data_IF_230222494405
#
_entry.id   IF_230222494405
#
_cell.length_a   1.000
_cell.length_b   1.000
_cell.length_c   1.000
_cell.angle_alpha   90.00
_cell.angle_beta   90.00
_cell.angle_gamma   90.00
#
_symmetry.space_group_name_H-M   'P 1'
#
loop_
_entity.id
_entity.type
_entity.pdbx_description
1 polymer ?
#
# COMPACT_ATOMS: atom_id res chain seq x y z
N UNK A 1 10.07 -25.99 -40.43
CA UNK A 1 10.57 -26.84 -39.69
C UNK A 1 11.88 -26.84 -38.78
N UNK A 2 12.55 -25.99 -39.34
CA UNK A 2 13.87 -26.28 -38.73
C UNK A 2 13.94 -24.34 -38.26
N UNK A 3 13.48 -23.55 -38.73
CA UNK A 3 13.38 -22.38 -38.58
C UNK A 3 12.38 -22.03 -37.46
N UNK A 4 11.42 -22.90 -37.41
CA UNK A 4 10.42 -22.69 -36.31
C UNK A 4 10.84 -23.13 -34.80
N UNK A 5 11.64 -24.03 -35.38
CA UNK A 5 12.18 -24.46 -33.87
C UNK A 5 14.05 -23.90 -33.56
N UNK A 6 14.18 -22.99 -34.15
CA UNK A 6 15.13 -21.83 -33.68
C UNK A 6 14.42 -20.81 -33.26
N UNK A 7 13.18 -19.93 -33.73
CA UNK A 7 13.15 -19.29 -32.93
C UNK A 7 12.07 -19.29 -32.13
N UNK A 8 11.58 -20.87 -31.96
CA UNK A 8 11.21 -20.99 -30.74
C UNK A 8 12.38 -21.47 -29.33
N UNK A 9 13.14 -21.81 -29.85
CA UNK A 9 15.02 -22.03 -28.80
C UNK A 9 15.43 -20.51 -28.57
N UNK A 10 15.38 -19.33 -29.76
CA UNK A 10 15.60 -18.39 -29.38
C UNK A 10 14.66 -17.51 -28.06
N UNK A 11 13.27 -18.16 -28.16
CA UNK A 11 12.36 -17.52 -27.39
C UNK A 11 12.76 -17.91 -25.82
N UNK A 12 13.55 -19.69 -25.72
CA UNK A 12 13.39 -19.96 -24.90
C UNK A 12 14.94 -19.46 -24.18
N UNK A 13 15.88 -18.81 -24.84
CA UNK A 13 17.22 -18.28 -24.04
C UNK A 13 16.92 -16.78 -24.37
N UNK A 14 16.02 -15.77 -23.61
CA UNK A 14 16.06 -14.64 -23.80
C UNK A 14 16.61 -13.96 -22.64
N UNK A 15 17.87 -13.72 -22.89
CA UNK A 15 18.63 -12.72 -22.27
C UNK A 15 19.17 -11.37 -22.49
N UNK A 16 17.65 -10.75 -23.51
CA UNK A 16 17.84 -9.11 -23.18
C UNK A 16 17.60 -8.60 -22.11
N UNK A 17 18.52 -7.79 -21.84
CA UNK A 17 17.52 -6.75 -20.66
C UNK A 17 17.61 -5.30 -21.42
N UNK A 18 16.29 -4.78 -21.07
CA UNK A 18 15.88 -3.43 -21.47
C UNK A 18 15.74 -2.32 -20.22
N UNK A 19 16.94 -1.96 -20.03
CA UNK A 19 17.07 -0.71 -18.69
C UNK A 19 15.85 0.33 -19.21
N UNK A 20 15.34 0.77 -17.62
CA UNK A 20 14.36 1.85 -17.78
C UNK A 20 15.36 2.69 -18.63
N UNK A 21 14.21 3.93 -18.96
CA UNK A 21 15.11 5.27 -19.77
C UNK A 21 16.08 6.21 -18.65
N UNK A 22 16.75 6.45 -18.56
CA UNK A 22 17.83 7.48 -17.60
C UNK A 22 16.62 8.39 -16.81
N UNK A 23 15.54 8.86 -17.92
CA UNK A 23 14.81 10.39 -17.14
C UNK A 23 13.54 9.67 -16.28
N UNK A 24 13.00 8.05 -16.49
CA UNK A 24 12.34 7.52 -15.56
C UNK A 24 13.32 6.54 -14.69
N UNK A 25 14.27 6.62 -14.44
CA UNK A 25 15.19 6.32 -13.95
C UNK A 25 15.74 7.39 -12.76
N UNK A 26 16.16 8.92 -13.20
CA UNK A 26 16.00 9.59 -12.59
C UNK A 26 15.00 10.03 -11.19
N UNK A 27 13.97 9.89 -11.95
CA UNK A 27 12.32 10.28 -10.91
C UNK A 27 11.79 8.95 -10.19
N UNK A 28 12.72 8.17 -10.20
CA UNK A 28 12.81 6.85 -9.20
C UNK A 28 12.42 6.82 -7.36
N UNK A 29 11.11 6.79 -7.14
CA UNK A 29 11.18 7.05 -5.66
C UNK A 29 12.12 6.77 -5.25
N UNK A 30 12.69 5.28 -5.15
CA UNK A 30 14.18 4.50 -4.49
C UNK A 30 15.08 4.33 -5.69
N UNK A 31 16.24 4.10 -4.97
CA UNK A 31 17.50 3.58 -5.71
C UNK A 31 17.81 2.36 -5.01
N UNK A 32 18.86 2.13 -5.80
CA UNK A 32 19.55 0.77 -5.39
C UNK A 32 20.29 0.73 -4.14
N UNK A 33 20.12 2.07 -3.55
CA UNK A 33 20.93 2.34 -2.72
C UNK A 33 19.82 1.75 -0.88
N UNK A 34 19.04 1.57 -1.13
CA UNK A 34 17.79 1.19 -0.37
C UNK A 34 17.87 -0.54 0.02
N UNK A 35 18.62 -1.51 -0.84
CA UNK A 35 19.30 -2.53 -0.42
C UNK A 35 20.37 -2.92 0.21
N UNK A 36 21.53 -1.87 0.31
CA UNK A 36 22.42 -1.70 0.99
C UNK A 36 22.38 -0.94 2.15
N UNK A 37 21.07 -0.29 2.85
CA UNK A 37 20.62 0.55 3.87
C UNK A 37 19.86 -1.06 4.56
N UNK A 38 18.99 -1.48 3.94
CA UNK A 38 18.60 -2.57 4.84
C UNK A 38 19.37 -3.39 4.78
N UNK A 39 20.17 -4.12 4.17
CA UNK A 39 21.53 -5.48 4.28
C UNK A 39 22.31 -4.85 5.75
N UNK A 40 22.45 -3.26 5.84
CA UNK A 40 23.58 -2.80 6.94
C UNK A 40 22.84 -2.98 8.57
N UNK A 41 21.29 -2.42 8.25
CA UNK A 41 20.66 -2.81 9.86
C UNK A 41 18.91 -3.04 9.16
N UNK A 42 17.98 -3.89 8.91
CA UNK A 42 17.29 -4.28 8.41
C UNK A 42 16.08 -3.70 8.83
N UNK A 43 16.08 -3.56 10.19
CA UNK A 43 15.38 -3.87 11.62
C UNK A 43 15.28 -2.01 11.86
N UNK A 44 16.23 -1.30 11.82
CA UNK A 44 16.32 -0.25 12.12
C UNK A 44 15.77 0.53 10.75
N UNK A 45 15.95 -0.04 9.03
CA UNK A 45 15.59 -0.02 8.19
C UNK A 45 13.63 0.66 7.82
N UNK A 46 12.88 -0.74 8.63
CA UNK A 46 11.89 -0.59 8.85
C UNK A 46 10.98 0.18 9.78
N UNK A 47 12.13 0.42 10.63
CA UNK A 47 11.44 1.38 11.61
C UNK A 47 11.39 2.93 10.84
N UNK A 48 12.17 3.09 10.29
CA UNK A 48 12.12 4.40 9.40
C UNK A 48 11.42 4.97 8.68
N UNK A 49 11.03 3.36 7.72
CA UNK A 49 10.17 3.49 6.81
C UNK A 49 8.63 3.13 7.30
N UNK A 50 8.54 3.32 8.24
CA UNK A 50 7.30 2.75 9.24
C UNK A 50 6.96 4.11 9.82
N UNK A 51 8.28 4.78 10.71
CA UNK A 51 7.39 6.38 10.99
C UNK A 51 7.71 7.27 10.07
N UNK A 52 8.07 7.61 8.93
CA UNK A 52 8.13 8.75 7.81
C UNK A 52 7.16 8.13 7.10
N UNK A 53 6.12 7.06 7.18
CA UNK A 53 5.33 7.19 5.83
C UNK A 53 3.84 6.64 6.25
N UNK A 54 3.98 6.41 7.88
CA UNK A 54 3.02 5.87 8.43
C UNK A 54 2.71 6.84 9.53
N UNK A 55 1.27 7.06 9.73
CA UNK A 55 0.95 8.21 10.64
C UNK A 55 0.46 7.12 11.83
N UNK A 56 1.10 7.45 13.11
CA UNK A 56 0.64 6.59 14.26
C UNK A 56 0.10 7.71 15.42
N UNK A 57 -0.99 7.43 16.16
CA UNK A 57 -1.69 8.17 17.50
C UNK A 57 -0.66 7.57 18.52
N UNK A 58 -0.06 6.38 18.56
CA UNK A 58 0.87 5.59 19.30
C UNK A 58 2.31 5.53 18.54
N UNK A 59 2.69 5.97 18.36
CA UNK A 59 4.30 5.38 17.44
C UNK A 59 5.06 4.26 18.57
N UNK A 60 5.30 3.19 17.55
CA UNK A 60 6.11 2.01 18.09
C UNK A 60 7.25 2.44 18.75
N UNK A 61 7.30 1.70 19.85
CA UNK A 61 8.92 1.42 20.25
C UNK A 61 9.50 0.53 20.19
N UNK A 62 8.87 -0.57 19.59
CA UNK A 62 9.12 -2.15 18.97
C UNK A 62 9.13 -2.26 17.53
N UNK A 63 10.18 -2.65 17.05
CA UNK A 63 9.89 -2.89 15.57
C UNK A 63 9.57 -4.48 15.26
N UNK A 64 9.99 -4.95 16.10
CA UNK A 64 9.99 -6.59 15.52
C UNK A 64 10.24 -6.92 17.04
N UNK A 65 9.14 -8.23 17.47
CA UNK A 65 9.33 -9.55 18.33
C UNK A 65 9.13 -10.57 17.86
N UNK A 66 10.11 -11.03 17.46
CA UNK A 66 10.46 -12.27 17.05
C UNK A 66 10.96 -13.30 17.84
N UNK A 67 10.63 -13.62 19.33
CA UNK A 67 10.32 -14.03 20.20
C UNK A 67 10.21 -15.91 20.34
N UNK A 68 9.25 -15.51 19.54
CA UNK A 68 7.95 -16.87 19.47
C UNK A 68 7.86 -17.32 17.99
N UNK A 69 8.71 -17.96 17.39
CA UNK A 69 8.44 -18.53 16.07
C UNK A 69 7.67 -19.84 16.02
N UNK A 70 6.36 -19.66 14.67
CA UNK A 70 6.64 -18.51 13.95
C UNK A 70 5.40 -17.38 14.20
N UNK A 71 4.97 -17.00 15.52
CA UNK A 71 3.95 -15.73 15.41
C UNK A 71 5.06 -14.78 16.10
N UNK A 72 5.68 -14.01 14.89
CA UNK A 72 6.08 -12.62 14.52
C UNK A 72 5.36 -11.75 14.95
N UNK A 73 5.93 -10.86 15.50
CA UNK A 73 4.82 -9.31 15.65
C UNK A 73 5.53 -7.94 15.16
N UNK A 74 5.07 -7.47 14.30
CA UNK A 74 6.04 -6.82 14.13
C UNK A 74 5.04 -4.93 14.88
N UNK A 75 5.74 -3.72 14.85
CA UNK A 75 5.12 -2.80 15.76
C UNK A 75 3.81 -2.89 16.69
N UNK A 76 4.21 -3.56 17.69
CA UNK A 76 3.00 -4.57 18.40
C UNK A 76 2.72 -3.71 19.46
N UNK A 77 3.27 -2.93 19.60
CA UNK A 77 3.09 -1.87 20.80
C UNK A 77 2.27 0.10 20.19
N UNK A 78 2.70 -0.03 18.70
CA UNK A 78 1.83 0.78 17.87
C UNK A 78 0.50 1.15 17.52
N UNK A 79 0.03 1.70 18.04
CA UNK A 79 -1.32 2.55 17.32
C UNK A 79 -1.89 3.65 16.35
N UNK A 80 -2.80 2.68 15.44
CA UNK A 80 -2.37 3.30 13.96
C UNK A 80 -4.02 3.00 13.91
N UNK A 81 -5.00 3.94 12.85
CA UNK A 81 -6.06 3.75 12.33
C UNK A 81 -5.80 3.22 10.55
N UNK A 82 -6.42 2.54 10.07
CA UNK A 82 -5.89 2.06 8.62
C UNK A 82 -6.72 3.47 7.61
N UNK A 83 -8.01 3.42 7.56
CA UNK A 83 -8.96 4.79 6.87
C UNK A 83 -8.27 6.14 7.38
N UNK A 84 -8.04 5.90 8.95
CA UNK A 84 -6.84 7.89 9.00
C UNK A 84 -5.60 7.99 8.21
N UNK A 85 -5.49 7.05 7.82
CA UNK A 85 -4.03 6.82 6.88
C UNK A 85 -4.53 7.19 5.16
N UNK A 86 -5.09 5.81 4.81
CA UNK A 86 -6.06 6.18 3.30
C UNK A 86 -6.53 7.55 2.84
N UNK A 87 -7.25 8.39 4.07
CA UNK A 87 -8.29 9.37 3.74
C UNK A 87 -7.90 10.53 4.54
N UNK A 88 -8.25 10.18 6.00
CA UNK A 88 -8.20 11.59 6.67
C UNK A 88 -6.71 12.52 6.77
N UNK A 89 -5.84 12.20 7.14
CA UNK A 89 -4.41 12.51 6.93
C UNK A 89 -4.71 13.50 5.49
N UNK A 90 -5.21 12.87 4.55
CA UNK A 90 -5.18 14.21 3.52
C UNK A 90 -5.94 14.44 3.39
N UNK A 91 -7.24 14.97 3.85
CA UNK A 91 -8.17 16.15 3.89
C UNK A 91 -7.65 17.46 3.91
N UNK A 92 -6.92 17.82 4.99
CA UNK A 92 -6.46 19.29 4.95
C UNK A 92 -5.37 19.71 3.82
N UNK A 93 -4.65 18.83 2.91
CA UNK A 93 -4.17 19.43 2.34
C UNK A 93 -4.20 18.94 0.84
N UNK A 94 -5.16 17.79 0.81
CA UNK A 94 -5.00 17.19 -0.42
C UNK A 94 -7.00 16.97 -0.81
N UNK A 95 -8.48 17.44 0.32
CA UNK A 95 -9.10 17.29 0.57
C UNK A 95 -9.85 17.07 -0.93
N UNK A 96 -9.76 17.83 -1.94
CA UNK A 96 -10.35 18.17 -3.17
C UNK A 96 -9.31 17.09 -4.30
N UNK A 97 -8.25 16.55 -3.70
CA UNK A 97 -7.75 16.25 -4.87
C UNK A 97 -8.45 14.82 -5.20
N UNK A 98 -8.85 14.18 -6.34
CA UNK A 98 -9.06 12.94 -6.99
C UNK A 98 -8.24 11.68 -5.85
N UNK A 99 -9.43 10.57 -5.46
CA UNK A 99 -8.68 9.94 -4.44
C UNK A 99 -8.99 8.72 -5.92
N UNK A 100 -10.01 8.19 -6.62
CA UNK A 100 -10.28 7.50 -7.39
C UNK A 100 -11.17 7.79 -8.71
N UNK A 101 -10.88 6.96 -9.30
CA UNK A 101 -12.06 7.27 -10.85
C UNK A 101 -13.04 5.78 -10.79
N UNK A 102 -14.23 5.64 -10.64
CA UNK A 102 -14.69 4.96 -10.70
C UNK A 102 -15.89 4.64 -12.44
N UNK A 103 -15.49 3.76 -13.14
CA UNK A 103 -16.32 3.64 -14.25
C UNK A 103 -16.65 1.88 -14.14
N UNK A 104 -18.17 2.41 -14.32
CA UNK A 104 -19.26 1.32 -14.16
C UNK A 104 -19.45 1.06 -16.15
N UNK A 105 -19.68 -0.38 -16.22
CA UNK A 105 -20.67 -0.84 -17.29
C UNK A 105 -22.03 -0.50 -17.72
N UNK A 106 -22.71 -0.02 -18.21
CA UNK A 106 -21.78 0.41 -19.97
C UNK A 106 -21.23 1.45 -19.89
N UNK A 107 -20.80 2.23 -18.70
CA UNK A 107 -20.15 3.21 -19.08
C UNK A 107 -20.62 4.67 -18.35
N UNK A 108 -21.23 4.51 -17.44
CA UNK A 108 -21.36 5.68 -15.83
C UNK A 108 -19.86 5.47 -15.71
N UNK A 109 -19.47 7.13 -15.41
CA UNK A 109 -18.22 7.78 -14.98
C UNK A 109 -18.72 8.17 -13.39
N UNK A 110 -17.61 8.27 -12.40
CA UNK A 110 -17.49 9.23 -11.32
C UNK A 110 -16.24 9.37 -11.05
N UNK A 111 -15.92 10.44 -10.66
CA UNK A 111 -14.69 10.97 -10.13
C UNK A 111 -15.00 11.18 -8.75
N UNK A 112 -14.24 10.20 -7.50
CA UNK A 112 -14.84 10.67 -6.46
C UNK A 112 -13.10 11.24 -5.69
N UNK A 113 -13.04 12.59 -5.13
CA UNK A 113 -13.02 13.34 -4.26
C UNK A 113 -11.61 12.43 -2.91
N UNK A 114 -11.28 12.86 -2.26
CA UNK A 114 -11.12 12.47 -0.70
C UNK A 114 -11.57 12.88 0.05
N UNK A 115 -11.96 13.65 0.37
CA UNK A 115 -13.22 14.58 0.65
C UNK A 115 -14.61 13.67 0.99
N UNK A 116 -15.06 13.52 -0.65
CA UNK A 116 -16.14 13.13 -1.02
C UNK A 116 -16.16 11.21 -0.47
N UNK A 117 -15.06 10.92 -0.54
CA UNK A 117 -15.09 9.12 -0.12
C UNK A 117 -14.72 9.01 1.25
N UNK A 118 -14.02 10.21 2.12
CA UNK A 118 -14.16 10.61 3.18
C UNK A 118 -15.54 10.57 3.80
N UNK A 119 -16.60 11.31 3.74
CA UNK A 119 -18.03 11.86 4.02
C UNK A 119 -18.83 10.12 3.43
N UNK A 120 -18.30 9.40 2.53
CA UNK A 120 -19.08 8.12 2.09
C UNK A 120 -18.58 7.14 2.96
N UNK A 121 -17.32 6.96 3.56
CA UNK A 121 -16.87 6.05 4.40
C UNK A 121 -17.50 6.16 5.71
N UNK A 122 -17.41 7.64 6.10
CA UNK A 122 -18.50 7.84 7.59
C UNK A 122 -19.48 7.44 7.46
N UNK A 123 -20.45 7.93 6.56
CA UNK A 123 -21.76 7.09 6.67
C UNK A 123 -21.94 5.81 6.72
N UNK A 124 -20.77 5.13 5.95
CA UNK A 124 -20.77 3.70 6.38
C UNK A 124 -20.75 3.26 7.78
N UNK A 125 -19.57 3.89 8.31
CA UNK A 125 -19.46 3.36 9.43
C UNK A 125 -20.46 3.52 10.30
N UNK A 126 -20.82 4.93 10.67
CA UNK A 126 -21.65 5.25 11.32
C UNK A 126 -22.95 4.23 11.20
N UNK A 127 -23.65 3.42 9.68
CA UNK A 127 -24.46 2.43 10.04
C UNK A 127 -23.70 0.99 10.42
N UNK A 128 -23.01 0.69 10.01
CA UNK A 128 -22.43 -0.37 11.07
C UNK A 128 -22.49 -0.16 12.45
N UNK A 129 -22.03 1.15 12.67
CA UNK A 129 -21.99 0.96 14.58
C UNK A 129 -23.37 1.51 14.90
N UNK A 130 -24.37 1.44 14.23
CA UNK A 130 -25.57 1.73 14.62
C UNK A 130 -26.44 0.36 14.59
N UNK A 131 -25.68 -0.43 13.69
CA UNK A 131 -26.16 -2.09 13.34
C UNK A 131 -25.38 -3.14 14.45
N UNK A 132 -24.41 -2.40 15.62
CA UNK A 132 -23.95 -2.36 16.71
C UNK A 132 -22.63 -3.77 15.96
N UNK A 133 -21.87 -3.21 15.45
CA UNK A 133 -20.94 -3.46 14.78
C UNK A 133 -19.21 -3.00 16.10
N UNK A 134 -19.10 -3.97 16.68
CA UNK A 134 -17.86 -3.53 17.13
C UNK A 134 -16.42 -3.59 17.07
N UNK A 135 -15.20 -3.10 17.51
CA UNK A 135 -13.92 -3.61 17.67
C UNK A 135 -14.01 -4.85 17.95
N UNK A 136 -13.34 -5.81 16.47
CA UNK A 136 -12.89 -7.28 17.18
C UNK A 136 -14.30 -7.69 16.26
N UNK A 137 -15.10 -7.29 15.27
CA UNK A 137 -16.17 -8.11 14.81
C UNK A 137 -15.49 -8.57 13.56
N UNK A 138 -16.40 -9.36 12.65
CA UNK A 138 -15.64 -9.53 11.03
C UNK A 138 -17.22 -9.15 10.32
N UNK A 139 -17.39 -8.45 9.84
CA UNK A 139 -18.10 -7.85 8.69
C UNK A 139 -17.77 -8.60 7.34
N UNK A 140 -18.83 -9.76 6.94
CA UNK A 140 -18.25 -10.04 5.72
C UNK A 140 -19.18 -9.33 4.17
N UNK A 141 -18.20 -8.92 3.41
CA UNK A 141 -18.19 -7.86 2.34
C UNK A 141 -18.56 -8.89 0.84
N UNK A 142 -19.72 -8.68 0.10
CA UNK A 142 -19.90 -8.95 -1.26
C UNK A 142 -20.44 -8.08 -2.07
N UNK A 143 -19.19 -7.49 -2.86
CA UNK A 143 -19.64 -6.38 -3.52
C UNK A 143 -19.45 -6.75 -5.14
#
# INVERSE_FOLDING_TARGET
>A
MSDERQALENLLEENRLFPPSPGFAAAANAGADIYTDAEVDWVGFWRDQALSRISWFNEPTEVLDDSNPPFYRWFADGELNLSYNCLDRHLDTQGDKVAYHWIGEPGDTRTITYRELYEDVCRFANALTELGVERGDRVAIYL
#
